data_IF_359787390016
#
_entry.id   IF_359787390016
#
_cell.length_a   1.000
_cell.length_b   1.000
_cell.length_c   1.000
_cell.angle_alpha   90.00
_cell.angle_beta   90.00
_cell.angle_gamma   90.00
#
_symmetry.space_group_name_H-M   'P 1'
#
loop_
_entity.id
_entity.type
_entity.pdbx_description
1 polymer ?
#
# COMPACT_ATOMS: atom_id res chain seq x y z
N UNK A 1 31.41 6.06 -38.98
CA UNK A 1 32.38 6.57 -38.25
C UNK A 1 32.77 6.29 -36.64
N UNK A 2 34.78 6.60 -36.96
CA UNK A 2 35.43 6.21 -35.91
C UNK A 2 36.31 7.57 -35.30
N UNK A 3 35.93 7.24 -34.06
CA UNK A 3 36.04 8.30 -33.00
C UNK A 3 37.06 7.50 -32.04
N UNK A 4 37.63 5.87 -32.45
CA UNK A 4 38.48 5.51 -31.53
C UNK A 4 39.65 6.47 -30.77
N UNK A 5 40.22 6.44 -30.03
CA UNK A 5 40.78 7.49 -28.74
C UNK A 5 40.57 9.22 -29.35
N UNK A 6 39.60 9.29 -29.95
CA UNK A 6 39.42 10.70 -29.80
C UNK A 6 39.56 11.74 -29.02
N UNK A 7 39.91 12.76 -28.50
CA UNK A 7 39.73 13.62 -27.04
C UNK A 7 39.51 14.88 -28.42
N UNK A 8 38.18 15.54 -28.20
CA UNK A 8 37.13 16.06 -27.84
C UNK A 8 37.69 17.42 -26.77
N UNK A 9 38.21 18.50 -27.30
CA UNK A 9 38.60 19.63 -26.24
C UNK A 9 37.70 20.57 -25.70
N UNK A 10 36.87 20.43 -27.00
CA UNK A 10 35.41 21.53 -26.91
C UNK A 10 34.17 20.87 -26.66
N UNK A 11 33.25 21.80 -27.00
CA UNK A 11 31.88 21.34 -26.93
C UNK A 11 31.78 20.41 -28.02
N UNK A 12 31.06 19.73 -28.05
CA UNK A 12 31.09 18.28 -29.16
C UNK A 12 29.15 18.17 -29.35
N UNK A 13 28.96 18.14 -30.98
CA UNK A 13 27.70 18.37 -30.84
C UNK A 13 27.69 17.37 -32.14
N UNK A 14 26.53 16.41 -32.22
CA UNK A 14 26.00 15.31 -33.00
C UNK A 14 24.76 15.39 -32.98
N UNK A 15 24.48 16.71 -32.72
CA UNK A 15 22.66 16.64 -32.59
C UNK A 15 22.05 16.48 -34.08
N UNK A 16 20.79 15.64 -33.90
CA UNK A 16 20.63 15.06 -35.47
C UNK A 16 21.43 14.77 -36.24
N UNK A 17 22.23 14.06 -35.92
CA UNK A 17 23.72 13.01 -36.72
C UNK A 17 22.59 11.61 -36.74
N UNK A 18 22.93 11.43 -37.97
CA UNK A 18 22.81 9.95 -38.91
C UNK A 18 24.08 9.39 -39.15
N UNK A 19 24.74 8.61 -37.75
CA UNK A 19 25.30 7.34 -38.35
C UNK A 19 24.83 5.79 -39.01
N UNK A 20 24.86 6.07 -39.97
CA UNK A 20 23.97 4.88 -41.07
C UNK A 20 25.24 3.37 -40.60
N UNK A 21 26.23 3.52 -40.33
CA UNK A 21 27.09 2.21 -40.43
C UNK A 21 27.42 2.05 -38.30
N UNK A 22 28.85 1.10 -38.63
CA UNK A 22 29.42 1.25 -37.25
C UNK A 22 29.82 3.33 -36.52
N UNK A 23 29.60 3.12 -35.35
CA UNK A 23 29.49 4.51 -34.86
C UNK A 23 30.83 3.98 -33.46
N UNK A 24 32.48 3.79 -33.42
CA UNK A 24 33.17 3.83 -32.78
C UNK A 24 33.11 4.85 -32.01
N UNK A 25 33.20 4.75 -30.65
CA UNK A 25 33.71 5.86 -29.99
C UNK A 25 34.36 5.48 -28.35
N UNK A 26 35.09 4.21 -28.83
CA UNK A 26 35.67 3.39 -27.97
C UNK A 26 37.39 4.12 -27.39
N UNK A 27 37.44 4.28 -26.05
CA UNK A 27 38.53 5.67 -25.47
C UNK A 27 38.45 6.73 -26.14
N UNK A 28 37.08 7.55 -26.41
CA UNK A 28 37.12 8.66 -26.97
C UNK A 28 37.23 9.50 -25.57
N UNK A 29 37.37 10.85 -25.42
CA UNK A 29 37.73 11.62 -24.23
C UNK A 29 37.18 12.84 -24.67
N UNK A 30 35.83 13.39 -24.02
CA UNK A 30 35.29 14.20 -24.14
C UNK A 30 35.75 15.12 -22.65
N UNK A 31 36.51 16.41 -22.98
CA UNK A 31 37.45 16.97 -21.90
C UNK A 31 36.65 18.12 -21.27
N UNK A 32 37.26 18.43 -20.07
CA UNK A 32 36.93 19.40 -19.12
C UNK A 32 37.49 20.60 -19.66
N UNK A 33 36.55 21.96 -19.90
CA UNK A 33 36.37 23.05 -20.28
C UNK A 33 34.74 23.54 -20.15
N UNK A 34 33.89 23.63 -19.27
CA UNK A 34 32.68 23.92 -19.40
C UNK A 34 31.67 23.30 -20.72
N UNK A 35 32.13 22.58 -21.05
CA UNK A 35 31.53 22.18 -22.53
C UNK A 35 30.94 20.71 -22.68
N UNK A 36 29.60 20.65 -23.00
CA UNK A 36 29.05 19.80 -23.11
C UNK A 36 28.96 18.69 -23.93
N UNK A 37 28.72 17.38 -24.04
CA UNK A 37 28.31 16.72 -24.94
C UNK A 37 26.84 16.63 -25.74
N UNK A 38 26.71 16.75 -26.63
CA UNK A 38 25.47 16.41 -27.74
C UNK A 38 25.52 15.44 -28.47
N UNK A 39 24.32 14.26 -28.19
CA UNK A 39 24.26 13.47 -29.27
C UNK A 39 22.49 13.45 -29.26
N UNK A 40 22.00 14.50 -28.81
CA UNK A 40 20.43 14.50 -28.82
C UNK A 40 19.73 14.82 -29.95
N UNK A 41 18.78 13.74 -29.92
CA UNK A 41 18.20 12.92 -31.40
C UNK A 41 19.03 12.22 -32.59
N UNK A 42 20.46 12.03 -32.48
CA UNK A 42 21.27 11.39 -32.98
C UNK A 42 20.63 9.94 -33.01
N UNK A 43 20.99 9.45 -34.87
CA UNK A 43 20.32 7.93 -34.80
C UNK A 43 21.35 7.55 -35.74
N UNK A 44 21.24 6.32 -34.57
CA UNK A 44 22.65 5.12 -34.71
C UNK A 44 22.51 4.14 -35.14
N UNK A 45 22.39 3.78 -36.61
CA UNK A 45 21.73 2.77 -37.04
C UNK A 45 22.26 1.30 -37.19
N UNK A 46 23.74 1.86 -37.31
CA UNK A 46 24.94 0.23 -36.88
C UNK A 46 25.30 -0.13 -35.63
N UNK A 47 26.14 -1.04 -35.48
CA UNK A 47 26.83 -1.59 -33.89
C UNK A 47 27.49 0.10 -33.59
N UNK A 48 27.20 0.32 -32.31
CA UNK A 48 27.51 1.88 -31.45
C UNK A 48 28.31 1.41 -29.98
N UNK A 49 29.51 2.03 -30.32
CA UNK A 49 30.52 1.73 -28.99
C UNK A 49 31.20 2.54 -28.28
N UNK A 50 30.71 2.84 -27.04
CA UNK A 50 31.44 3.90 -26.22
C UNK A 50 31.87 3.04 -25.62
N UNK A 51 32.73 1.68 -25.14
CA UNK A 51 33.54 1.04 -24.31
C UNK A 51 34.96 2.42 -23.75
N UNK A 52 34.84 2.21 -22.91
CA UNK A 52 36.15 3.50 -22.40
C UNK A 52 35.68 4.41 -22.74
N UNK A 53 34.76 5.31 -23.21
CA UNK A 53 34.38 6.72 -23.51
C UNK A 53 34.87 7.31 -22.11
N UNK A 54 35.25 8.07 -22.05
CA UNK A 54 35.16 9.66 -20.80
C UNK A 54 34.46 10.94 -20.86
N UNK A 55 33.38 10.75 -20.63
CA UNK A 55 32.39 12.12 -20.29
C UNK A 55 32.64 12.91 -19.31
N UNK A 56 33.17 13.76 -19.33
CA UNK A 56 34.45 14.99 -18.44
C UNK A 56 33.20 15.29 -17.53
N UNK A 57 32.42 16.15 -18.88
CA UNK A 57 30.65 16.98 -18.70
C UNK A 57 29.84 16.33 -18.77
N UNK A 58 28.46 17.50 -18.85
CA UNK A 58 27.41 17.06 -19.01
C UNK A 58 26.99 16.71 -20.21
N UNK A 59 26.61 15.12 -20.39
CA UNK A 59 26.40 14.86 -21.99
C UNK A 59 24.78 14.11 -21.92
N UNK A 60 24.42 14.81 -23.09
CA UNK A 60 22.59 14.20 -23.36
C UNK A 60 22.60 13.43 -24.91
N UNK A 61 21.75 12.26 -24.80
CA UNK A 61 21.48 11.44 -25.46
C UNK A 61 19.98 11.30 -25.55
N UNK A 62 19.15 12.87 -25.20
CA UNK A 62 18.00 12.95 -25.32
C UNK A 62 17.34 12.64 -26.68
N UNK A 63 16.43 12.29 -27.05
CA UNK A 63 15.62 11.18 -28.46
C UNK A 63 17.04 10.61 -29.06
N UNK A 64 17.84 9.93 -28.63
CA UNK A 64 18.88 9.62 -29.14
C UNK A 64 18.12 8.15 -29.73
N UNK A 65 17.94 7.77 -30.76
CA UNK A 65 17.79 6.24 -31.35
C UNK A 65 18.78 5.40 -31.75
N UNK A 66 19.20 4.11 -30.97
CA UNK A 66 20.19 3.17 -31.04
C UNK A 66 19.62 1.88 -32.34
N UNK A 67 19.46 1.38 -32.76
CA UNK A 67 18.76 0.98 -34.24
C UNK A 67 18.87 -0.75 -33.65
N UNK A 68 20.52 -0.59 -33.46
CA UNK A 68 21.75 -1.65 -32.97
C UNK A 68 22.15 -1.85 -31.82
N UNK A 69 22.96 -2.80 -31.58
CA UNK A 69 23.70 -3.11 -30.61
C UNK A 69 24.31 -1.94 -29.78
N UNK A 70 24.30 -1.29 -28.82
CA UNK A 70 24.87 -0.78 -28.43
C UNK A 70 25.63 -0.58 -27.00
N UNK A 71 27.14 -0.16 -26.95
CA UNK A 71 27.69 -0.63 -25.75
C UNK A 71 28.52 -0.01 -25.26
N UNK A 72 27.82 0.62 -23.87
CA UNK A 72 28.64 1.52 -22.41
C UNK A 72 29.39 0.64 -21.75
N UNK A 73 30.06 -0.51 -21.79
CA UNK A 73 30.64 -1.10 -20.82
C UNK A 73 31.87 -0.38 -20.44
N UNK A 74 32.45 0.26 -19.48
CA UNK A 74 33.49 0.73 -19.12
C UNK A 74 33.37 2.11 -19.31
N UNK A 75 32.24 2.92 -20.31
CA UNK A 75 32.04 4.36 -20.13
C UNK A 75 31.94 4.96 -18.62
N UNK A 76 32.85 6.21 -18.93
CA UNK A 76 32.93 7.03 -17.21
C UNK A 76 32.00 8.42 -18.09
N UNK A 77 31.09 9.05 -16.82
CA UNK A 77 30.39 9.82 -16.84
C UNK A 77 30.63 10.41 -15.59
N UNK A 78 31.33 11.40 -16.03
CA UNK A 78 31.19 12.40 -14.46
C UNK A 78 30.58 13.53 -14.32
N UNK A 79 29.87 14.05 -15.98
CA UNK A 79 29.02 15.15 -15.05
C UNK A 79 27.57 14.24 -15.23
N UNK A 80 26.56 15.04 -15.38
CA UNK A 80 25.18 14.67 -15.38
C UNK A 80 24.47 13.94 -16.81
N UNK A 81 24.24 12.65 -16.86
CA UNK A 81 24.04 11.92 -18.35
C UNK A 81 22.63 11.85 -18.21
N UNK A 82 21.80 12.21 -19.88
CA UNK A 82 20.28 12.83 -19.86
C UNK A 82 20.12 11.61 -21.07
N UNK A 83 19.61 10.24 -20.96
CA UNK A 83 19.15 9.38 -21.86
C UNK A 83 17.77 9.81 -21.73
N UNK A 84 17.04 10.29 -21.46
CA UNK A 84 15.62 11.12 -21.38
C UNK A 84 15.03 10.98 -22.92
N UNK A 85 13.62 9.47 -23.06
CA UNK A 85 13.20 9.27 -24.34
C UNK A 85 14.12 8.57 -25.18
N UNK A 86 15.11 8.24 -24.95
CA UNK A 86 15.96 7.59 -25.87
C UNK A 86 15.58 6.26 -25.91
N UNK A 87 15.79 5.58 -27.55
CA UNK A 87 15.46 4.35 -27.46
C UNK A 87 16.25 2.90 -27.75
N UNK A 88 16.46 2.27 -27.16
CA UNK A 88 17.27 1.07 -27.91
C UNK A 88 16.33 0.10 -28.29
N UNK A 89 16.57 -0.05 -29.21
CA UNK A 89 15.22 -1.32 -30.38
C UNK A 89 16.07 -2.45 -29.93
N UNK A 90 17.51 -2.70 -29.69
CA UNK A 90 18.38 -3.84 -29.26
C UNK A 90 19.17 -3.67 -28.49
N UNK A 91 19.85 -5.01 -27.47
CA UNK A 91 20.43 -4.92 -26.20
C UNK A 91 21.37 -3.71 -26.16
N UNK A 92 21.74 -3.07 -24.91
CA UNK A 92 22.40 -2.21 -24.79
C UNK A 92 22.94 -2.61 -23.73
N UNK A 93 24.42 -2.32 -23.49
CA UNK A 93 25.18 -3.10 -22.16
C UNK A 93 25.76 -1.83 -21.42
N UNK A 94 25.04 -1.15 -19.84
CA UNK A 94 25.82 -0.70 -19.31
C UNK A 94 26.80 -1.01 -18.07
N UNK A 95 28.13 -0.55 -17.94
CA UNK A 95 28.51 -1.82 -17.07
C UNK A 95 29.31 -0.55 -15.82
N UNK A 96 30.19 -1.58 -15.33
CA UNK A 96 31.07 -0.82 -13.66
C UNK A 96 31.37 0.14 -14.29
N UNK A 97 31.07 1.19 -12.88
CA UNK A 97 31.45 2.06 -12.75
C UNK A 97 30.91 3.13 -13.47
N UNK A 98 30.12 3.49 -14.65
CA UNK A 98 29.46 4.25 -15.74
C UNK A 98 29.38 5.57 -15.35
N UNK A 99 28.06 5.88 -14.33
CA UNK A 99 27.36 7.32 -13.70
C UNK A 99 28.20 7.60 -12.26
N UNK A 100 28.97 8.53 -12.13
CA UNK A 100 29.41 9.19 -11.36
C UNK A 100 28.58 9.89 -10.41
N UNK A 101 27.62 10.60 -11.49
CA UNK A 101 26.27 11.90 -11.18
C UNK A 101 25.32 11.25 -11.06
N UNK A 102 24.46 12.37 -11.02
CA UNK A 102 23.26 12.08 -11.56
C UNK A 102 22.43 11.56 -13.28
N UNK A 103 22.17 10.22 -13.50
CA UNK A 103 21.96 9.90 -14.40
C UNK A 103 20.03 9.81 -14.76
N UNK A 104 19.52 10.31 -15.89
CA UNK A 104 18.20 10.21 -16.15
C UNK A 104 17.93 9.29 -17.61
N UNK A 105 16.84 8.48 -17.21
CA UNK A 105 16.47 7.69 -17.96
C UNK A 105 15.19 7.57 -18.63
N UNK A 106 14.23 8.48 -18.03
CA UNK A 106 12.63 9.31 -17.86
C UNK A 106 12.45 9.04 -19.17
N UNK A 107 11.19 7.73 -19.84
CA UNK A 107 10.49 7.92 -21.02
C UNK A 107 11.73 7.08 -21.63
N UNK A 108 12.29 6.45 -21.41
CA UNK A 108 13.24 5.97 -22.37
C UNK A 108 12.65 4.21 -22.65
N UNK A 109 12.80 4.09 -24.03
CA UNK A 109 12.20 2.84 -24.48
C UNK A 109 13.42 1.89 -24.71
N UNK A 110 13.11 0.51 -24.33
CA UNK A 110 13.90 -0.36 -24.46
C UNK A 110 13.30 -1.31 -25.43
N UNK A 111 13.43 -1.82 -26.34
CA UNK A 111 12.48 -2.96 -27.14
C UNK A 111 12.70 -4.16 -26.80
N UNK A 112 14.32 -4.58 -26.30
CA UNK A 112 14.89 -5.82 -26.23
C UNK A 112 14.93 -6.00 -24.60
N UNK A 113 15.79 -6.84 -24.23
CA UNK A 113 16.50 -7.77 -23.12
C UNK A 113 17.77 -6.25 -22.68
N UNK A 114 18.13 -6.08 -21.54
CA UNK A 114 19.09 -5.06 -21.20
C UNK A 114 19.60 -5.54 -19.91
N UNK A 115 20.89 -5.32 -20.02
CA UNK A 115 21.55 -6.07 -18.92
C UNK A 115 22.50 -4.11 -18.08
N UNK A 116 22.09 -4.09 -16.85
CA UNK A 116 22.39 -3.00 -15.96
C UNK A 116 23.85 -3.58 -15.07
N UNK A 117 25.22 -3.24 -15.12
CA UNK A 117 25.83 -4.83 -14.28
C UNK A 117 26.58 -3.77 -13.54
N UNK A 118 26.87 -4.17 -11.87
CA UNK A 118 27.55 -3.67 -11.12
C UNK A 118 27.65 -2.23 -10.62
N UNK A 119 28.09 -1.84 -10.04
CA UNK A 119 28.38 -0.09 -9.41
C UNK A 119 28.15 0.99 -10.54
N UNK A 120 26.87 0.64 -11.13
CA UNK A 120 26.72 1.84 -12.29
C UNK A 120 26.53 2.95 -11.99
N UNK A 121 25.76 3.28 -10.57
CA UNK A 121 24.85 4.57 -10.42
C UNK A 121 25.83 4.74 -8.79
N UNK A 122 26.55 6.24 -9.28
CA UNK A 122 27.07 6.48 -7.39
C UNK A 122 25.80 7.69 -7.14
N UNK A 123 25.20 8.75 -7.43
CA UNK A 123 24.07 9.38 -7.63
C UNK A 123 22.51 9.30 -7.85
N UNK A 124 21.68 9.45 -7.91
CA UNK A 124 19.75 9.35 -8.24
C UNK A 124 20.13 9.34 -9.44
N UNK A 125 19.36 8.02 -10.02
CA UNK A 125 18.51 7.58 -11.19
C UNK A 125 17.15 7.76 -11.39
N UNK A 126 16.92 8.25 -12.46
CA UNK A 126 15.56 7.82 -13.09
C UNK A 126 15.38 7.32 -14.27
N UNK A 127 14.65 6.24 -13.83
CA UNK A 127 14.03 4.80 -14.29
C UNK A 127 12.60 5.27 -14.24
N UNK A 128 11.58 6.09 -14.44
CA UNK A 128 10.57 6.87 -14.17
C UNK A 128 9.93 6.66 -15.75
N UNK A 129 8.80 6.24 -15.84
CA UNK A 129 8.06 5.67 -16.86
C UNK A 129 8.11 5.07 -18.08
N UNK A 130 8.87 4.05 -17.73
CA UNK A 130 10.30 3.36 -19.27
C UNK A 130 9.18 2.81 -19.86
N UNK A 131 9.35 2.38 -20.76
CA UNK A 131 8.70 1.55 -21.65
C UNK A 131 9.82 0.11 -21.69
N UNK A 132 9.43 -1.02 -21.69
CA UNK A 132 9.84 -1.94 -21.74
C UNK A 132 8.91 -3.41 -21.96
N UNK A 133 8.84 -3.78 -22.94
CA UNK A 133 7.88 -5.05 -23.80
C UNK A 133 8.79 -6.48 -23.20
N UNK A 134 10.00 -6.23 -23.22
CA UNK A 134 10.97 -7.71 -22.84
C UNK A 134 11.43 -7.24 -21.24
N UNK A 135 12.67 -8.04 -20.93
CA UNK A 135 13.05 -8.16 -19.35
C UNK A 135 14.09 -7.23 -19.25
N UNK A 136 14.02 -6.22 -18.13
CA UNK A 136 15.51 -5.88 -17.89
C UNK A 136 16.11 -6.36 -16.95
N UNK A 137 17.35 -6.50 -17.35
CA UNK A 137 17.87 -7.10 -15.86
C UNK A 137 19.44 -5.93 -14.96
N UNK A 138 19.02 -5.70 -13.86
CA UNK A 138 20.05 -5.11 -12.62
C UNK A 138 20.58 -6.35 -12.24
N UNK A 139 22.02 -6.03 -12.31
CA UNK A 139 22.78 -7.29 -11.09
C UNK A 139 24.01 -6.59 -10.33
N UNK A 140 23.61 -6.05 -9.29
CA UNK A 140 24.89 -6.34 -8.27
C UNK A 140 24.80 -4.65 -8.22
N UNK A 141 24.01 -4.01 -9.36
CA UNK A 141 23.73 -2.24 -9.10
C UNK A 141 23.13 -2.13 -8.10
N UNK A 142 23.61 -0.86 -7.40
CA UNK A 142 23.14 0.00 -6.29
C UNK A 142 21.95 0.95 -6.51
N UNK A 143 20.83 0.32 -5.98
CA UNK A 143 19.49 1.41 -6.48
C UNK A 143 18.66 2.10 -5.32
N UNK A 144 19.60 2.15 -4.61
CA UNK A 144 19.14 3.04 -3.04
C UNK A 144 18.45 4.35 -3.41
N UNK A 145 19.24 5.22 -4.60
CA UNK A 145 18.65 6.36 -5.19
C UNK A 145 18.23 6.22 -6.43
N UNK A 146 17.75 5.01 -6.55
CA UNK A 146 16.94 4.78 -8.32
C UNK A 146 15.25 5.11 -7.77
N UNK A 147 14.80 5.80 -8.60
CA UNK A 147 13.43 5.96 -8.94
C UNK A 147 12.62 5.43 -10.32
N UNK A 148 11.79 4.45 -9.96
CA UNK A 148 10.99 3.71 -11.23
C UNK A 148 9.41 4.19 -10.96
N UNK A 149 9.09 5.52 -11.14
CA UNK A 149 7.50 5.69 -10.96
C UNK A 149 7.00 5.56 -11.88
N UNK A 150 5.87 5.33 -12.42
CA UNK A 150 4.94 4.78 -13.49
C UNK A 150 5.46 3.55 -13.93
N UNK A 151 6.28 2.89 -13.74
CA UNK A 151 6.85 2.04 -14.64
C UNK A 151 6.51 0.55 -14.10
N UNK A 152 6.54 -0.12 -15.06
CA UNK A 152 5.92 -1.89 -14.91
C UNK A 152 7.08 -2.66 -14.83
N UNK A 153 7.55 -3.03 -13.16
CA UNK A 153 8.49 -3.65 -12.53
C UNK A 153 8.42 -5.26 -12.72
N UNK A 154 7.34 -5.49 -13.71
CA UNK A 154 6.82 -6.85 -13.57
C UNK A 154 7.76 -7.63 -14.58
N UNK A 155 8.47 -6.91 -15.55
CA UNK A 155 9.53 -7.47 -16.44
C UNK A 155 11.01 -6.77 -16.18
N UNK A 156 10.66 -6.75 -14.89
CA UNK A 156 12.37 -6.29 -14.16
C UNK A 156 12.75 -6.82 -13.23
N UNK A 157 14.08 -7.69 -13.54
CA UNK A 157 14.59 -8.57 -12.75
C UNK A 157 16.23 -7.85 -11.86
N UNK A 158 16.02 -7.89 -10.87
CA UNK A 158 17.04 -7.44 -9.48
C UNK A 158 17.34 -8.81 -8.79
N UNK A 159 19.01 -8.38 -9.10
CA UNK A 159 19.51 -9.89 -8.87
C UNK A 159 20.89 -9.26 -8.01
N UNK A 160 21.17 -9.30 -7.22
CA UNK A 160 21.87 -8.98 -6.11
C UNK A 160 22.24 -7.26 -6.10
N UNK A 161 21.26 -6.49 -6.25
CA UNK A 161 21.35 -5.17 -6.19
C UNK A 161 20.71 -4.81 -4.59
N UNK A 162 21.40 -3.67 -4.43
CA UNK A 162 21.32 -3.15 -3.11
C UNK A 162 20.69 -1.77 -3.06
N UNK A 163 20.08 -1.77 -1.79
CA UNK A 163 18.81 -0.70 -1.58
C UNK A 163 18.92 0.15 -0.75
N UNK A 164 17.96 1.79 -0.33
CA UNK A 164 18.56 2.46 0.58
C UNK A 164 17.65 1.36 1.75
N UNK A 165 18.83 1.82 2.71
CA UNK A 165 18.47 0.77 4.21
C UNK A 165 17.27 2.05 5.15
N UNK A 166 16.61 1.64 5.77
CA UNK A 166 15.87 2.66 6.38
C UNK A 166 15.31 1.73 7.88
N UNK A 167 16.20 2.57 8.54
CA UNK A 167 16.00 2.55 10.05
C UNK A 167 14.26 2.68 10.38
N UNK A 168 13.78 1.56 10.20
CA UNK A 168 12.30 1.51 10.95
C UNK A 168 12.46 1.62 12.02
N UNK A 169 12.26 2.93 12.49
CA UNK A 169 11.85 3.03 14.07
C UNK A 169 10.74 1.77 15.00
N UNK A 170 9.81 0.92 14.39
CA UNK A 170 9.21 -0.35 14.92
C UNK A 170 9.50 -1.26 15.29
N UNK A 171 10.64 -1.80 15.44
CA UNK A 171 11.66 -2.35 16.46
C UNK A 171 11.99 -2.01 17.46
N UNK A 172 12.48 -0.78 17.92
CA UNK A 172 12.65 0.26 19.26
C UNK A 172 11.12 0.20 19.96
N UNK A 173 9.97 0.14 18.73
CA UNK A 173 8.53 0.48 19.49
C UNK A 173 8.48 -0.85 20.13
N UNK A 174 8.23 -1.95 19.51
CA UNK A 174 8.19 -3.55 20.18
C UNK A 174 8.93 -4.03 21.05
N UNK A 175 10.14 -3.19 21.48
CA UNK A 175 11.21 -3.56 22.70
C UNK A 175 10.62 -2.48 24.04
N UNK A 176 10.18 -1.46 23.51
CA UNK A 176 9.39 -0.96 24.47
C UNK A 176 8.37 -1.61 25.63
N UNK A 177 7.92 -2.22 24.75
CA UNK A 177 6.53 -2.79 25.60
C UNK A 177 6.74 -4.10 26.33
N UNK A 178 8.14 -4.79 25.82
CA UNK A 178 8.10 -6.01 26.67
C UNK A 178 8.82 -6.07 28.16
N UNK A 179 9.20 -4.60 28.33
CA UNK A 179 10.14 -4.79 29.81
C UNK A 179 8.81 -4.56 31.00
N UNK A 180 9.31 -5.02 32.46
CA UNK A 180 8.19 -4.60 33.42
C UNK A 180 8.84 -3.75 34.01
N UNK A 181 8.02 -2.93 35.06
CA UNK A 181 8.25 -1.51 34.76
C UNK A 181 9.63 -1.08 36.07
N UNK A 182 10.28 -2.02 36.50
CA UNK A 182 11.61 -1.42 37.45
C UNK A 182 12.80 -1.24 36.58
N UNK A 183 12.62 -1.90 35.49
CA UNK A 183 13.97 -2.21 34.40
C UNK A 183 13.69 -0.84 32.85
N UNK A 184 12.59 -0.43 33.01
CA UNK A 184 12.03 0.72 32.53
C UNK A 184 12.80 2.08 32.57
N UNK A 185 13.08 2.20 33.97
CA UNK A 185 13.62 3.54 34.34
C UNK A 185 14.93 3.41 34.16
N UNK A 186 15.47 2.48 34.40
CA UNK A 186 17.09 1.80 34.06
C UNK A 186 17.31 2.09 33.12
N UNK A 187 16.55 1.53 31.91
CA UNK A 187 16.64 1.81 30.98
C UNK A 187 16.44 2.80 29.76
N UNK A 188 15.94 4.04 30.45
CA UNK A 188 15.33 5.41 30.09
C UNK A 188 16.96 6.24 30.22
N UNK A 189 17.75 5.82 31.21
CA UNK A 189 18.50 6.41 32.26
C UNK A 189 19.66 6.03 31.22
N UNK A 190 19.88 4.66 30.85
CA UNK A 190 21.22 4.03 29.73
C UNK A 190 21.34 4.68 28.72
N UNK A 191 20.10 4.83 27.91
CA UNK A 191 19.67 5.16 26.67
C UNK A 191 19.50 6.37 26.28
N UNK A 192 19.69 7.56 27.42
CA UNK A 192 19.84 8.69 27.67
C UNK A 192 21.31 9.20 27.69
N UNK A 193 22.03 8.01 28.27
CA UNK A 193 23.86 8.16 28.52
C UNK A 193 24.48 7.49 26.70
N UNK A 194 23.57 6.20 26.24
CA UNK A 194 23.95 6.09 25.05
C UNK A 194 24.12 7.00 23.83
N UNK A 195 22.98 8.20 23.60
CA UNK A 195 23.32 9.21 22.48
C UNK A 195 24.80 10.24 22.81
N UNK A 196 25.49 9.56 23.78
CA UNK A 196 26.46 10.82 23.64
C UNK A 196 27.41 9.50 22.11
N UNK A 197 27.67 10.28 20.95
CA UNK A 197 28.33 9.75 20.04
C UNK A 197 29.92 9.10 20.07
N UNK A 198 30.04 8.58 20.96
CA UNK A 198 31.92 8.09 21.46
C UNK A 198 31.73 6.92 21.74
N UNK A 199 30.36 5.97 21.77
CA UNK A 199 30.38 4.60 22.56
C UNK A 199 30.46 3.81 22.06
N UNK A 200 30.09 3.75 20.72
CA UNK A 200 29.81 2.40 19.49
C UNK A 200 31.21 2.02 18.64
N UNK A 201 32.15 2.47 19.48
CA UNK A 201 33.14 1.80 19.16
C UNK A 201 33.83 0.47 20.20
N UNK A 202 33.11 0.50 21.29
CA UNK A 202 33.53 -0.28 22.34
C UNK A 202 32.47 -1.72 22.39
N UNK A 203 31.14 -1.43 21.96
CA UNK A 203 30.17 -2.71 21.98
C UNK A 203 30.33 -3.85 20.65
N UNK A 204 31.22 -3.59 19.53
CA UNK A 204 31.81 -3.74 18.46
C UNK A 204 32.58 -4.91 19.10
N UNK A 205 33.54 -4.58 20.43
CA UNK A 205 34.53 -4.99 20.56
C UNK A 205 34.00 -6.30 21.13
N UNK A 206 32.99 -6.04 21.94
CA UNK A 206 32.82 -6.99 23.17
C UNK A 206 31.79 -8.55 22.92
N UNK A 207 30.93 -8.32 21.86
CA UNK A 207 30.06 -9.29 21.30
C UNK A 207 30.35 -10.15 20.07
N UNK A 208 31.09 -9.61 18.92
CA UNK A 208 31.29 -10.43 17.87
C UNK A 208 30.09 -11.12 17.47
N UNK A 209 29.18 -9.55 16.95
CA UNK A 209 27.91 -10.10 16.69
C UNK A 209 27.63 -10.04 15.41
N UNK A 210 28.65 -10.24 14.03
CA UNK A 210 28.64 -10.84 12.75
C UNK A 210 28.07 -11.79 12.29
N UNK A 211 29.20 -13.12 13.82
CA UNK A 211 28.23 -14.31 12.98
C UNK A 211 27.20 -15.14 13.11
N UNK A 212 26.88 -14.48 14.73
CA UNK A 212 25.44 -15.00 14.85
C UNK A 212 24.17 -14.42 13.93
N UNK A 213 24.52 -12.84 13.51
CA UNK A 213 23.33 -12.39 12.67
C UNK A 213 23.30 -13.10 10.96
N UNK A 214 24.46 -13.41 10.64
CA UNK A 214 25.08 -13.74 9.51
C UNK A 214 24.69 -15.36 9.49
N UNK A 215 24.00 -16.01 10.72
CA UNK A 215 23.21 -17.27 10.32
C UNK A 215 22.46 -17.76 10.42
N UNK A 216 21.53 -16.91 11.36
CA UNK A 216 19.90 -16.50 11.67
C UNK A 216 19.26 -15.58 10.71
N UNK A 217 19.99 -14.29 10.14
CA UNK A 217 19.31 -13.59 9.38
C UNK A 217 18.88 -14.18 7.95
N UNK A 218 19.09 -14.86 7.24
CA UNK A 218 19.14 -15.50 5.98
C UNK A 218 17.35 -15.81 6.37
N UNK A 219 16.47 -16.30 7.34
CA UNK A 219 15.52 -16.88 7.20
C UNK A 219 14.28 -15.91 7.37
N UNK A 220 14.42 -15.01 8.32
CA UNK A 220 13.71 -14.11 8.82
C UNK A 220 13.40 -12.88 7.55
N UNK A 221 14.42 -12.94 6.93
CA UNK A 221 14.57 -11.11 5.89
C UNK A 221 13.75 -11.59 4.63
N UNK A 222 13.60 -12.89 4.36
CA UNK A 222 12.96 -13.20 3.05
C UNK A 222 11.74 -13.00 3.19
N UNK A 223 10.45 -13.12 4.24
CA UNK A 223 9.31 -13.06 4.23
C UNK A 223 9.41 -11.74 4.65
N UNK A 224 9.68 -10.37 5.13
CA UNK A 224 9.34 -9.25 5.41
C UNK A 224 9.56 -8.31 3.68
N UNK A 225 10.37 -8.32 2.81
CA UNK A 225 10.56 -7.50 1.67
C UNK A 225 9.26 -8.25 0.51
N UNK A 226 9.13 -9.34 1.06
CA UNK A 226 7.58 -9.79 0.18
C UNK A 226 7.11 -9.69 0.75
N UNK A 227 6.41 -9.18 2.18
CA UNK A 227 5.42 -8.77 2.31
C UNK A 227 5.43 -6.98 2.69
N UNK A 228 6.54 -6.45 2.03
CA UNK A 228 6.09 -4.94 1.79
C UNK A 228 6.09 -4.79 0.07
N UNK A 229 6.89 -5.63 -0.22
CA UNK A 229 6.05 -5.44 -1.76
C UNK A 229 4.66 -6.47 -1.88
N UNK A 230 4.33 -7.70 -1.37
CA UNK A 230 2.77 -7.62 -1.30
C UNK A 230 1.81 -6.53 -0.65
N UNK A 231 2.28 -5.99 0.74
CA UNK A 231 1.24 -4.75 1.27
C UNK A 231 1.19 -3.56 -0.29
N UNK A 232 2.28 -3.48 -0.77
CA UNK A 232 2.56 -2.67 -2.04
C UNK A 232 1.24 -2.74 -3.02
N UNK A 233 1.44 -4.03 -3.72
CA UNK A 233 0.75 -4.60 -4.69
C UNK A 233 -0.70 -5.17 -3.75
N UNK A 234 -1.14 -5.14 -2.38
CA UNK A 234 -2.40 -5.21 -2.23
C UNK A 234 -2.87 -4.05 -2.18
N UNK A 235 -1.87 -3.18 -1.27
CA UNK A 235 -2.37 -1.31 -1.44
C UNK A 235 -2.95 -1.03 -3.03
N UNK A 236 -1.81 -1.24 -4.00
CA UNK A 236 -2.32 -0.83 -5.24
C UNK A 236 -3.70 -1.45 -5.93
N UNK A 237 -3.71 -3.06 -5.49
CA UNK A 237 -5.08 -3.76 -5.76
C UNK A 237 -6.17 -3.16 -4.85
N UNK A 238 -6.13 -2.91 -3.72
CA UNK A 238 -7.14 -2.48 -2.79
C UNK A 238 -7.62 -0.92 -3.85
N UNK A 239 -6.59 0.14 -4.04
CA UNK A 239 -7.11 0.96 -4.39
C UNK A 239 -7.64 0.87 -5.97
N UNK A 240 -7.55 0.36 -6.66
CA UNK A 240 -8.09 -0.30 -8.17
C UNK A 240 -9.44 -1.17 -7.71
N UNK A 241 -9.48 -1.69 -6.80
CA UNK A 241 -10.86 -2.52 -5.93
C UNK A 241 -11.65 -1.31 -5.46
N UNK A 242 -11.46 0.10 -4.95
CA UNK A 242 -11.65 0.93 -4.21
C UNK A 242 -12.16 1.92 -5.22
N UNK A 243 -11.82 2.16 -6.16
CA UNK A 243 -11.99 2.78 -7.98
C UNK A 243 -13.30 1.93 -8.47
N UNK A 244 -13.30 0.89 -8.88
CA UNK A 244 -13.89 0.58 -9.41
C UNK A 244 -15.50 -0.25 -8.77
N UNK A 245 -15.12 -0.31 -7.54
CA UNK A 245 -16.30 -0.40 -6.53
C UNK A 245 -17.25 1.02 -6.36
N UNK A 246 -16.27 1.97 -6.72
CA UNK A 246 -17.28 3.24 -6.59
C UNK A 246 -18.08 3.38 -7.83
N UNK A 247 -17.56 3.24 -9.35
CA UNK A 247 -18.40 3.17 -10.29
C UNK A 247 -18.99 2.12 -10.57
N UNK A 248 -18.81 1.17 -9.67
CA UNK A 248 -20.22 -0.01 -9.56
C UNK A 248 -21.21 0.74 -8.71
N UNK A 249 -21.20 1.63 -7.75
CA UNK A 249 -21.85 2.17 -7.17
C UNK A 249 -23.24 3.26 -8.00
N UNK A 250 -21.81 3.93 -8.36
CA UNK A 250 -22.32 4.97 -9.03
C UNK A 250 -23.47 4.56 -9.84
N UNK A 251 -23.27 3.18 -10.85
CA UNK A 251 -24.32 2.38 -12.27
C UNK A 251 -25.58 1.94 -11.13
N UNK A 252 -24.80 1.22 -9.99
CA UNK A 252 -26.22 0.86 -8.98
C UNK A 252 -27.16 2.31 -8.59
N UNK A 253 -26.51 3.47 -8.29
CA UNK A 253 -27.53 4.61 -8.15
C UNK A 253 -28.46 5.05 -9.17
N UNK A 254 -27.91 4.72 -10.43
CA UNK A 254 -28.47 5.15 -12.00
C UNK A 254 -29.56 4.28 -12.24
N UNK A 255 -29.25 3.03 -12.03
CA UNK A 255 -30.05 1.69 -12.42
C UNK A 255 -31.47 2.00 -11.19
N UNK A 256 -31.24 2.18 -10.15
CA UNK A 256 -32.14 2.72 -9.03
C UNK A 256 -33.04 3.18 -9.47
N UNK A 257 -32.50 4.66 -10.26
CA UNK A 257 -33.35 6.02 -10.36
C UNK A 257 -34.26 5.54 -11.60
N UNK A 258 -33.57 4.39 -12.86
CA UNK A 258 -34.25 4.01 -13.65
C UNK A 258 -35.60 2.87 -13.12
N UNK A 259 -35.51 2.50 -12.25
CA UNK A 259 -36.25 1.21 -11.49
C UNK A 259 -37.41 2.33 -10.64
N UNK A 260 -36.99 3.32 -10.12
CA UNK A 260 -37.72 4.25 -9.85
C UNK A 260 -38.84 4.68 -10.51
N UNK A 261 -38.33 5.20 -11.77
CA UNK A 261 -38.86 5.87 -12.61
C UNK A 261 -40.48 5.03 -13.30
N UNK A 262 -39.60 3.58 -13.31
CA UNK A 262 -40.67 2.76 -13.93
C UNK A 262 -41.57 2.28 -13.12
N UNK A 263 -41.85 2.95 -12.11
CA UNK A 263 -41.88 1.94 -10.60
C UNK A 263 -42.04 0.47 -9.95
N UNK A 264 -40.66 0.10 -10.97
CA UNK A 264 -40.36 -1.05 -9.85
C UNK A 264 -40.02 -1.56 -8.96
N UNK A 265 -40.91 -1.88 -7.85
CA UNK A 265 -39.96 -1.62 -6.41
C UNK A 265 -39.27 -2.49 -6.28
N UNK A 266 -39.49 -3.87 -7.05
CA UNK A 266 -38.65 -5.03 -6.62
C UNK A 266 -37.61 -4.62 -7.32
N UNK A 267 -36.86 -4.45 -8.33
CA UNK A 267 -36.03 -3.73 -8.81
C UNK A 267 -35.31 -2.76 -8.07
N UNK A 268 -35.92 -1.75 -7.36
CA UNK A 268 -35.35 -0.54 -6.50
C UNK A 268 -34.67 -1.40 -5.39
N UNK A 269 -35.47 -1.93 -4.51
CA UNK A 269 -34.84 -2.94 -3.64
C UNK A 269 -33.68 -3.98 -3.65
N UNK A 270 -33.59 -4.16 -4.48
CA UNK A 270 -32.58 -5.35 -5.42
C UNK A 270 -31.19 -4.54 -5.65
N UNK A 271 -31.37 -3.14 -6.02
CA UNK A 271 -30.25 -2.32 -6.56
C UNK A 271 -30.01 -1.43 -5.46
N UNK A 272 -30.49 -1.12 -4.42
CA UNK A 272 -30.75 -0.53 -3.08
C UNK A 272 -29.63 -1.25 -2.20
N UNK A 273 -30.13 -2.57 -1.89
CA UNK A 273 -29.06 -3.97 -1.45
C UNK A 273 -27.78 -3.62 -1.96
N UNK A 274 -27.79 -4.11 -2.99
CA UNK A 274 -26.33 -4.03 -4.02
C UNK A 274 -25.59 -2.98 -3.03
N UNK A 275 -26.12 -1.80 -3.83
CA UNK A 275 -25.69 -0.56 -3.23
C UNK A 275 -24.98 -0.23 -1.86
N UNK A 276 -26.04 -1.01 -0.74
CA UNK A 276 -25.09 -0.37 0.72
C UNK A 276 -24.78 -2.11 1.03
N UNK A 277 -24.45 -3.12 0.59
CA UNK A 277 -23.38 -4.18 0.55
C UNK A 277 -22.16 -3.97 -0.46
N UNK A 278 -21.85 -3.28 -1.63
CA UNK A 278 -20.86 -2.69 -1.66
C UNK A 278 -20.07 -1.45 -0.99
N UNK A 279 -20.81 -0.72 -0.18
CA UNK A 279 -20.61 0.65 0.55
C UNK A 279 -19.85 -0.43 2.03
N UNK A 280 -20.45 -1.00 2.35
CA UNK A 280 -20.09 -1.81 3.80
C UNK A 280 -18.94 -2.77 3.50
N UNK A 281 -18.81 -3.13 1.91
CA UNK A 281 -16.97 -3.88 1.99
C UNK A 281 -16.22 -3.32 1.63
N UNK A 282 -16.51 -1.92 1.28
CA UNK A 282 -15.22 -1.22 1.07
C UNK A 282 -14.45 -0.63 2.07
N UNK A 283 -14.88 -0.50 3.61
CA UNK A 283 -14.03 -0.32 4.56
C UNK A 283 -13.30 -1.35 4.83
N UNK A 284 -12.00 -0.91 5.95
CA UNK A 284 -11.18 -1.89 6.32
C UNK A 284 -11.35 -2.61 7.41
N UNK A 285 -11.51 -4.04 7.75
CA UNK A 285 -12.29 -5.09 8.11
C UNK A 285 -12.53 -4.59 9.96
N UNK A 286 -11.37 -3.98 10.58
CA UNK A 286 -11.73 -3.44 12.17
C UNK A 286 -13.05 -2.68 12.05
N UNK A 287 -12.58 -1.20 11.05
CA UNK A 287 -13.48 -0.78 11.38
C UNK A 287 -15.11 -1.37 10.28
N UNK A 288 -15.16 -2.09 9.93
CA UNK A 288 -16.14 -2.74 9.70
C UNK A 288 -17.03 -3.59 10.77
N UNK A 289 -16.30 -4.07 11.93
CA UNK A 289 -17.23 -4.94 12.91
C UNK A 289 -18.06 -3.40 13.70
N UNK A 290 -17.68 -2.33 13.58
CA UNK A 290 -17.98 -1.27 14.60
C UNK A 290 -18.84 -0.06 13.66
N UNK A 291 -18.63 -0.37 12.61
CA UNK A 291 -19.75 0.48 11.13
C UNK A 291 -20.92 0.36 11.38
N UNK A 292 -21.42 1.75 11.48
CA UNK A 292 -23.41 1.97 11.21
C UNK A 292 -23.90 1.06 10.21
N UNK A 293 -22.99 0.99 9.15
CA UNK A 293 -23.66 -0.15 7.87
C UNK A 293 -23.83 -1.45 8.36
N UNK A 294 -22.89 -1.82 8.88
CA UNK A 294 -22.25 -3.45 8.80
C UNK A 294 -23.75 -3.68 10.74
N UNK A 295 -23.59 -2.71 11.49
CA UNK A 295 -24.77 -2.73 12.62
C UNK A 295 -25.73 -2.78 11.95
N UNK A 296 -26.14 -2.02 10.70
CA UNK A 296 -27.83 -2.16 9.95
C UNK A 296 -27.94 -3.01 9.36
N UNK A 297 -26.62 -3.77 8.64
CA UNK A 297 -26.90 -4.79 7.98
C UNK A 297 -27.31 -6.33 8.74
N UNK A 298 -26.53 -6.04 9.45
CA UNK A 298 -26.90 -7.53 11.08
C UNK A 298 -27.93 -7.21 11.59
N UNK A 299 -28.65 -6.00 12.01
CA UNK A 299 -29.85 -5.97 12.97
C UNK A 299 -31.13 -5.82 12.05
N UNK A 300 -30.75 -5.54 10.37
CA UNK A 300 -32.37 -5.68 9.32
C UNK A 300 -32.12 -6.09 7.74
N UNK A 301 -30.59 -6.32 7.61
CA UNK A 301 -30.55 -6.50 6.45
C UNK A 301 -30.65 -5.37 5.08
N UNK A 302 -30.10 -4.09 5.93
CA UNK A 302 -30.60 -2.71 5.39
C UNK A 302 -32.07 -2.07 5.31
N UNK A 303 -32.93 -2.93 6.29
CA UNK A 303 -34.31 -2.79 6.49
C UNK A 303 -34.81 -3.69 5.57
N UNK A 304 -34.04 -4.27 4.41
CA UNK A 304 -34.94 -5.28 3.25
C UNK A 304 -35.33 -6.51 3.74
N UNK A 305 -35.09 -7.19 4.68
CA UNK A 305 -35.20 -8.20 5.21
C UNK A 305 -35.89 -8.64 6.67
N UNK A 306 -36.56 -9.10 6.36
CA UNK A 306 -37.84 -8.88 7.63
C UNK A 306 -37.74 -9.96 8.80
N UNK A 307 -37.13 -11.41 8.47
CA UNK A 307 -37.62 -12.21 9.05
C UNK A 307 -35.45 -12.20 9.73
N UNK A 308 -34.40 -11.66 9.23
CA UNK A 308 -33.34 -11.23 10.19
C UNK A 308 -33.76 -10.59 10.94
N UNK A 309 -34.41 -8.83 10.76
CA UNK A 309 -34.70 -7.98 11.60
C UNK A 309 -35.69 -8.93 12.61
N UNK A 310 -36.45 -9.76 12.76
CA UNK A 310 -37.07 -10.45 13.79
C UNK A 310 -36.28 -11.42 14.51
N UNK A 311 -35.42 -12.00 14.03
CA UNK A 311 -34.55 -13.49 14.56
C UNK A 311 -33.33 -11.88 15.22
N UNK A 312 -32.89 -11.13 14.45
CA UNK A 312 -32.32 -9.84 15.93
C UNK A 312 -32.67 -9.83 17.11
N UNK A 313 -33.93 -8.90 16.89
CA UNK A 313 -34.79 -8.62 17.74
C UNK A 313 -34.74 -9.48 19.03
N UNK A 314 -35.67 -10.85 18.47
CA UNK A 314 -35.36 -11.27 20.03
C UNK A 314 -34.11 -12.09 20.27
N UNK A 315 -32.61 -11.96 19.34
CA UNK A 315 -31.21 -12.25 19.94
C UNK A 315 -31.49 -11.14 20.90
N UNK A 316 -31.96 -10.06 20.89
CA UNK A 316 -31.78 -8.70 21.63
C UNK A 316 -32.00 -8.83 22.98
N UNK A 317 -33.46 -9.27 22.83
CA UNK A 317 -34.56 -9.42 24.24
C UNK A 317 -33.69 -10.50 25.04
N UNK A 318 -33.09 -11.64 24.41
CA UNK A 318 -32.18 -12.66 25.14
C UNK A 318 -31.19 -11.88 25.69
N UNK A 319 -30.41 -11.18 24.95
CA UNK A 319 -28.76 -10.73 25.45
C UNK A 319 -29.61 -9.68 26.69
N UNK A 320 -30.35 -8.69 26.78
CA UNK A 320 -30.81 -8.11 27.72
C UNK A 320 -31.39 -8.78 29.06
N UNK A 321 -31.94 -10.17 28.79
CA UNK A 321 -32.46 -10.65 29.62
C UNK A 321 -31.26 -11.10 30.39
N UNK A 322 -30.23 -11.34 30.27
CA UNK A 322 -28.52 -11.95 30.34
C UNK A 322 -28.22 -11.17 31.65
N UNK A 323 -28.13 -9.64 30.84
CA UNK A 323 -27.34 -8.71 31.43
C UNK A 323 -28.00 -8.36 32.99
N UNK A 324 -29.44 -8.12 32.89
CA UNK A 324 -30.55 -7.45 33.54
C UNK A 324 -30.46 -8.83 35.00
N UNK A 325 -30.10 -9.83 34.73
CA UNK A 325 -30.04 -11.20 35.34
C UNK A 325 -28.91 -11.14 35.91
N UNK A 326 -28.03 -10.36 35.35
CA UNK A 326 -26.44 -10.01 36.15
C UNK A 326 -26.39 -8.98 37.15
N UNK A 327 -27.14 -8.23 36.68
CA UNK A 327 -27.28 -6.57 37.35
C UNK A 327 -28.12 -6.69 38.48
N UNK A 328 -28.64 -8.46 38.68
CA UNK A 328 -29.74 -8.15 39.79
C UNK A 328 -31.48 -7.47 39.86
N UNK A 329 -32.44 -7.89 40.08
CA UNK A 329 -33.37 -7.64 39.83
C UNK A 329 -34.19 -7.75 40.97
N UNK A 330 -34.98 -6.55 41.48
CA UNK A 330 -35.75 -6.59 43.15
C UNK A 330 -37.12 -6.44 42.41
N UNK A 331 -38.02 -7.08 42.95
CA UNK A 331 -39.23 -6.88 42.64
C UNK A 331 -39.81 -5.99 43.18
N UNK A 332 -40.80 -4.77 42.33
CA UNK A 332 -41.83 -3.67 43.16
C UNK A 332 -42.27 -4.12 44.23
N UNK A 333 -43.69 -4.94 43.97
CA UNK A 333 -44.16 -5.28 45.00
C UNK A 333 -44.02 -6.74 45.66
N UNK A 334 -44.81 -6.50 47.66
CA UNK A 334 -44.13 -7.79 48.14
C UNK A 334 -44.94 -9.21 47.97
N UNK A 335 -46.18 -9.17 46.72
CA UNK A 335 -46.65 -10.11 46.04
C UNK A 335 -46.03 -11.04 45.11
N UNK A 336 -44.95 -10.65 44.42
CA UNK A 336 -44.61 -11.16 42.93
C UNK A 336 -43.89 -12.46 43.65
N UNK A 337 -44.69 -13.98 43.00
CA UNK A 337 -44.00 -14.91 43.01
C UNK A 337 -42.60 -15.47 42.46
N UNK A 338 -41.69 -16.40 43.26
CA UNK A 338 -40.67 -16.55 42.57
C UNK A 338 -40.37 -17.59 42.07
N UNK A 339 -41.29 -17.63 40.55
CA UNK A 339 -41.42 -18.34 39.37
C UNK A 339 -40.65 -18.22 38.65
N UNK A 340 -39.97 -18.88 37.68
CA UNK A 340 -39.06 -18.85 37.07
C UNK A 340 -38.40 -17.76 36.35
N UNK A 341 -37.21 -17.45 37.12
CA UNK A 341 -36.58 -16.49 36.89
C UNK A 341 -36.68 -16.22 35.38
N UNK A 342 -35.78 -16.72 34.86
CA UNK A 342 -35.72 -16.54 33.05
C UNK A 342 -37.39 -16.02 32.70
N UNK A 343 -38.58 -16.54 32.97
CA UNK A 343 -40.03 -15.85 32.00
C UNK A 343 -40.35 -14.13 32.23
N UNK A 344 -40.48 -14.09 33.98
CA UNK A 344 -39.92 -12.99 34.38
C UNK A 344 -39.02 -12.04 33.77
N UNK A 345 -37.65 -12.14 33.73
CA UNK A 345 -36.76 -11.12 32.82
C UNK A 345 -37.02 -10.94 31.74
N UNK A 346 -37.45 -11.93 31.06
CA UNK A 346 -37.97 -11.67 29.59
C UNK A 346 -39.07 -10.90 29.49
N UNK A 347 -40.41 -10.79 30.34
CA UNK A 347 -41.37 -9.93 30.43
C UNK A 347 -41.05 -8.30 31.04
N UNK A 348 -40.08 -8.71 32.13
CA UNK A 348 -39.36 -7.31 32.52
C UNK A 348 -38.46 -6.16 31.38
N UNK A 349 -38.18 -7.59 30.61
CA UNK A 349 -37.68 -6.43 29.30
C UNK A 349 -38.23 -6.20 28.36
N UNK A 350 -39.81 -6.59 28.22
CA UNK A 350 -40.50 -6.12 27.60
C UNK A 350 -41.81 -5.35 27.44
N UNK A 351 -41.86 -5.01 28.99
CA UNK A 351 -42.73 -4.10 29.63
C UNK A 351 -41.54 -2.87 29.35
N UNK A 352 -40.87 -3.52 29.95
CA UNK A 352 -39.37 -2.08 30.16
C UNK A 352 -39.35 -1.05 28.30
N UNK A 353 -39.60 -2.13 27.35
CA UNK A 353 -39.62 -1.94 25.46
C UNK A 353 -40.45 -0.74 25.78
N UNK A 354 -42.08 -1.73 25.86
CA UNK A 354 -43.12 -1.16 25.35
C UNK A 354 -43.91 0.39 25.87
N UNK A 355 -43.05 0.42 27.01
CA UNK A 355 -43.76 1.49 27.65
C UNK A 355 -45.01 1.71 28.25
N UNK A 356 -45.62 0.49 28.08
CA UNK A 356 -47.06 -0.26 28.26
C UNK A 356 -48.25 -0.16 29.71
N UNK A 357 -46.44 -1.02 30.51
CA UNK A 357 -46.71 -1.02 31.60
C UNK A 357 -45.69 -0.77 32.68
N UNK A 358 -46.00 -0.61 33.98
CA UNK A 358 -45.03 -0.34 35.06
C UNK A 358 -44.39 -1.47 35.48
N UNK A 359 -42.95 -1.76 35.20
CA UNK A 359 -42.27 -3.05 34.98
C UNK A 359 -42.67 -3.35 36.53
N UNK A 360 -42.81 -4.71 37.08
CA UNK A 360 -42.70 -5.83 37.92
C UNK A 360 -41.41 -5.71 38.81
N UNK A 361 -40.37 -5.72 38.16
CA UNK A 361 -38.86 -5.40 38.75
C UNK A 361 -38.43 -4.61 38.26
N UNK A 362 -37.56 -3.64 39.20
CA UNK A 362 -36.10 -2.52 38.96
C UNK A 362 -35.02 -3.32 39.19
N UNK A 363 -33.92 -3.32 38.19
CA UNK A 363 -32.68 -3.77 38.67
C UNK A 363 -31.88 -2.80 39.85
N UNK A 364 -31.22 -3.98 40.10
CA UNK A 364 -30.71 -3.15 41.23
C UNK A 364 -29.42 -2.38 41.00
N UNK A 365 -28.61 -1.11 41.32
CA UNK A 365 -27.47 -0.20 41.24
C UNK A 365 -27.27 0.47 40.05
N UNK A 366 -26.35 0.84 39.93
CA UNK A 366 -26.09 1.75 38.40
C UNK A 366 -26.34 1.11 37.36
N UNK A 367 -25.36 -0.09 36.97
CA UNK A 367 -25.43 -0.61 35.66
C UNK A 367 -26.69 -0.88 35.79
N UNK A 368 -27.43 -1.61 36.27
CA UNK A 368 -29.12 -2.49 36.00
C UNK A 368 -29.72 -1.01 35.58
N UNK A 369 -29.57 0.55 35.47
CA UNK A 369 -30.19 1.32 35.63
C UNK A 369 -30.10 1.70 33.79
N UNK A 370 -28.71 1.79 33.82
CA UNK A 370 -27.99 1.96 32.40
C UNK A 370 -28.90 0.66 30.90
N UNK A 371 -29.03 -0.50 31.66
CA UNK A 371 -29.28 -1.39 30.85
C UNK A 371 -30.58 -0.97 30.20
N UNK A 372 -31.39 -0.75 31.41
CA UNK A 372 -32.80 -0.04 30.86
C UNK A 372 -32.95 0.90 30.53
N UNK A 373 -32.10 1.53 30.31
CA UNK A 373 -32.00 2.61 29.65
C UNK A 373 -31.76 2.28 28.09
N UNK A 374 -31.14 1.69 27.89
CA UNK A 374 -30.96 0.60 26.67
C UNK A 374 -31.41 0.07 25.80
N UNK A 375 -32.87 -0.86 26.87
CA UNK A 375 -33.10 -1.75 26.75
C UNK A 375 -34.39 -0.36 25.39
N UNK A 376 -35.32 0.39 26.62
CA UNK A 376 -35.74 1.35 26.57
C UNK A 376 -35.67 2.21 25.23
N UNK A 377 -34.98 2.08 24.75
CA UNK A 377 -33.94 3.01 23.38
C UNK A 377 -34.03 1.96 22.01
N UNK A 378 -33.02 0.95 22.29
CA UNK A 378 -32.74 -0.05 20.98
C UNK A 378 -33.49 -1.01 20.76
N UNK A 379 -34.20 -1.30 21.65
CA UNK A 379 -35.33 -2.64 21.51
C UNK A 379 -36.89 -2.14 21.08
N UNK A 380 -37.00 -0.64 20.90
CA UNK A 380 -38.10 0.36 20.38
C UNK A 380 -37.57 0.65 18.96
N UNK A 381 -36.22 0.61 18.54
CA UNK A 381 -35.47 0.77 17.53
C UNK A 381 -35.30 -0.22 16.34
N UNK A 382 -35.24 -1.20 16.97
CA UNK A 382 -35.18 -2.78 16.57
C UNK A 382 -36.43 -2.77 16.05
N UNK A 383 -37.51 -2.80 16.23
CA UNK A 383 -38.92 -3.46 16.11
C UNK A 383 -39.15 -1.90 15.30
N UNK A 384 -38.60 -0.66 15.30
CA UNK A 384 -39.17 -0.07 13.93
C UNK A 384 -38.49 -0.68 12.55
N UNK A 385 -37.40 -1.04 12.98
CA UNK A 385 -36.57 -1.73 11.55
C UNK A 385 -37.37 -2.99 10.88
N UNK A 386 -37.60 -3.19 12.28
CA UNK A 386 -38.61 -4.88 11.69
C UNK A 386 -39.63 -4.22 10.71
N UNK A 387 -40.52 -3.06 11.49
CA UNK A 387 -41.84 -2.99 10.76
C UNK A 387 -41.44 -2.24 9.53
N UNK A 388 -40.20 -1.89 9.36
CA UNK A 388 -39.93 -1.03 7.90
C UNK A 388 -40.04 -1.77 7.44
N UNK A 389 -38.85 -3.05 7.37
CA UNK A 389 -38.94 -4.56 6.27
C UNK A 389 -39.93 -5.12 6.25
N UNK A 390 -40.40 -5.51 6.88
CA UNK A 390 -41.96 -6.13 6.52
C UNK A 390 -42.42 -5.29 5.46
N UNK A 391 -42.74 -4.19 5.90
CA UNK A 391 -43.16 -3.14 4.52
C UNK A 391 -42.52 -3.06 3.11
N UNK A 392 -41.51 -3.07 2.79
CA UNK A 392 -40.86 -3.20 2.05
C UNK A 392 -40.91 -5.01 1.36
N UNK A 393 -40.97 -5.50 1.89
CA UNK A 393 -41.03 -6.97 1.57
C UNK A 393 -42.88 -6.93 0.87
N UNK A 394 -43.48 -6.29 1.43
CA UNK A 394 -45.26 -6.17 1.30
C UNK A 394 -45.60 -4.85 -0.29
N UNK A 395 -44.62 -4.30 0.02
CA UNK A 395 -44.14 -3.37 -1.00
C UNK A 395 -43.62 -3.71 -2.47
N UNK A 396 -42.56 -5.06 -2.50
CA UNK A 396 -42.31 -5.60 -3.85
C UNK A 396 -43.27 -6.74 -4.37
#
# INVERSE_FOLDING_TARGET
ACFNYATFEGETQFINTFFKVRANFQNATFENNACNTFFDSANFDGYTEFYYAKFKCDSYFRNATFNDQAFFGGATFNGRSDFGEATFKKGAHFGINSFLNNANFFMSKFEKSQIFSGELFKQEVDFSNIQCPENIRFEGVNLSEATFTDTDLRKIEFVNCTWKRYITWQLIWLWTKCLSFPLKWIWCKLVRISLNIKSIKLINIIFNLDILINYFGRDALYEDGLLDFRKYQINIDKERKKTRDKKIISQYRLLKEQAISKHDQQSVSKWHYAEKDLERKDNNWFFRIVNVSTLYWLSSGYGERPVRAGIFLGFLIIIFSFFLESAGLKPLNCGIPKISLFNNIILTVLQNAIYYKEPDYVPVGLLGKWIILLIKTIIPLQFTLLAFAVRNKFRR
#
